data_IF_866489890209
#
_entry.id   IF_866489890209
#
_cell.length_a   1.000
_cell.length_b   1.000
_cell.length_c   1.000
_cell.angle_alpha   90.00
_cell.angle_beta   90.00
_cell.angle_gamma   90.00
#
_symmetry.space_group_name_H-M   'P 1'
#
loop_
_entity.id
_entity.type
_entity.pdbx_description
1 polymer ?
#
# COMPACT_ATOMS: atom_id res chain seq x y z
N UNK A 1 3.84 -36.06 11.68
CA UNK A 1 2.51 -36.20 12.69
C UNK A 1 1.66 -34.91 12.14
N UNK A 2 0.01 -34.94 12.10
CA UNK A 2 -0.71 -33.73 11.88
C UNK A 2 -0.56 -33.20 13.44
N UNK A 3 -0.57 -31.54 13.14
CA UNK A 3 -0.49 -30.97 15.02
C UNK A 3 -2.02 -31.29 15.04
N UNK A 4 -2.05 -31.40 16.17
CA UNK A 4 -3.67 -31.64 17.11
C UNK A 4 -4.44 -31.10 16.56
N UNK A 5 -6.09 -31.30 17.08
CA UNK A 5 -6.97 -30.26 16.82
C UNK A 5 -6.93 -28.94 17.52
N UNK A 6 -6.16 -28.98 18.71
CA UNK A 6 -6.43 -28.03 20.09
C UNK A 6 -5.65 -27.12 18.78
N UNK A 7 -4.55 -26.79 18.09
CA UNK A 7 -4.17 -25.88 17.36
C UNK A 7 -4.94 -25.64 16.18
N UNK A 8 -6.17 -25.71 15.83
CA UNK A 8 -7.10 -25.48 14.86
C UNK A 8 -8.00 -24.10 15.10
N UNK A 9 -8.68 -24.39 16.60
CA UNK A 9 -9.31 -23.78 17.26
C UNK A 9 -8.60 -21.94 17.69
N UNK A 10 -7.35 -21.67 16.99
CA UNK A 10 -6.70 -20.52 17.21
C UNK A 10 -6.52 -19.56 16.26
N UNK A 11 -7.10 -20.23 15.12
CA UNK A 11 -6.81 -19.08 13.69
C UNK A 11 -8.28 -18.54 13.46
N UNK A 12 -8.17 -17.24 14.52
CA UNK A 12 -9.77 -16.83 14.28
C UNK A 12 -8.64 -15.55 13.37
N UNK A 13 -8.82 -15.02 12.18
CA UNK A 13 -7.82 -14.06 11.85
C UNK A 13 -9.15 -12.51 12.03
N UNK A 14 -8.44 -11.48 12.63
CA UNK A 14 -9.22 -10.13 12.85
C UNK A 14 -9.05 -9.69 11.72
N UNK A 15 -9.76 -9.19 11.35
CA UNK A 15 -9.65 -8.47 9.76
C UNK A 15 -10.66 -7.16 10.31
N UNK A 16 -9.71 -5.81 10.53
CA UNK A 16 -10.24 -4.74 11.24
C UNK A 16 -10.78 -3.96 9.62
N UNK A 17 -11.88 -4.05 9.27
CA UNK A 17 -12.55 -3.17 8.15
C UNK A 17 -13.33 -1.79 8.77
N UNK A 18 -12.32 -1.29 9.99
CA UNK A 18 -13.45 0.09 10.44
C UNK A 18 -13.35 1.43 9.66
N UNK A 19 -14.64 1.83 9.31
CA UNK A 19 -14.33 3.15 8.38
C UNK A 19 -13.53 4.40 8.84
N UNK A 20 -12.86 4.17 10.13
CA UNK A 20 -11.92 5.19 10.18
C UNK A 20 -10.07 4.77 10.88
N UNK A 21 -9.56 5.38 10.21
CA UNK A 21 -8.24 5.07 10.79
C UNK A 21 -7.67 5.42 11.82
N UNK A 22 -8.29 6.57 12.75
CA UNK A 22 -7.93 6.49 13.93
C UNK A 22 -8.45 5.33 14.54
N UNK A 23 -8.89 4.63 14.36
CA UNK A 23 -9.47 3.38 15.03
C UNK A 23 -8.10 2.01 15.12
N UNK A 24 -7.24 2.10 14.19
CA UNK A 24 -7.35 0.91 13.89
C UNK A 24 -5.45 0.69 14.66
N UNK A 25 -5.16 1.18 15.46
CA UNK A 25 -4.21 1.27 16.58
C UNK A 25 -4.89 0.30 17.28
N UNK A 26 -5.85 0.96 18.55
CA UNK A 26 -6.79 0.60 19.75
C UNK A 26 -6.77 -1.04 19.38
N UNK A 27 -7.55 -1.17 18.11
CA UNK A 27 -8.58 -2.53 17.91
C UNK A 27 -7.44 -3.20 17.38
N UNK A 28 -6.18 -2.88 17.07
CA UNK A 28 -5.17 -3.97 16.93
C UNK A 28 -4.50 -4.80 18.03
N UNK A 29 -4.38 -3.43 18.94
CA UNK A 29 -3.62 -3.94 19.94
C UNK A 29 -4.60 -4.75 20.71
N UNK A 30 -5.79 -4.67 20.51
CA UNK A 30 -6.89 -5.75 21.58
C UNK A 30 -6.97 -7.18 21.45
N UNK A 31 -6.95 -7.18 19.33
CA UNK A 31 -6.88 -8.41 19.76
C UNK A 31 -5.32 -9.06 19.38
N UNK A 32 -3.92 -7.96 19.17
CA UNK A 32 -2.79 -8.95 20.02
C UNK A 32 -2.93 -9.23 21.07
N UNK A 33 -3.53 -8.45 21.67
CA UNK A 33 -3.17 -8.95 23.17
C UNK A 33 -4.46 -10.39 23.16
N UNK A 34 -5.21 -10.03 22.87
CA UNK A 34 -6.22 -11.56 23.14
C UNK A 34 -5.52 -13.07 22.35
N UNK A 35 -4.06 -12.85 21.48
CA UNK A 35 -3.73 -13.43 21.08
C UNK A 35 -4.07 -14.23 19.60
N UNK A 36 -4.72 -12.90 19.08
CA UNK A 36 -5.56 -13.05 17.80
C UNK A 36 -4.48 -12.30 16.52
N UNK A 37 -4.59 -12.93 15.51
CA UNK A 37 -3.87 -12.33 13.85
C UNK A 37 -5.01 -11.34 13.62
N UNK A 38 -3.93 -10.40 13.21
CA UNK A 38 -4.38 -8.94 12.45
C UNK A 38 -4.22 -8.85 11.13
N UNK A 39 -4.67 -8.71 10.39
CA UNK A 39 -4.71 -8.31 8.99
C UNK A 39 -5.63 -6.79 9.21
N UNK A 40 -4.53 -5.68 8.81
CA UNK A 40 -5.05 -4.39 9.85
C UNK A 40 -5.33 -3.56 8.23
N UNK A 41 -6.72 -3.12 7.96
CA UNK A 41 -6.74 -2.09 7.05
C UNK A 41 -5.58 -0.80 6.33
N UNK A 42 -5.21 -0.56 5.45
CA UNK A 42 -4.70 1.16 4.85
C UNK A 42 -5.29 1.99 5.57
N UNK A 43 -4.97 3.14 5.75
CA UNK A 43 -3.66 3.34 6.31
C UNK A 43 -3.76 2.90 7.34
N UNK A 44 -2.06 1.71 8.18
CA UNK A 44 -1.79 1.55 8.73
C UNK A 44 -2.51 1.63 10.13
N UNK A 45 -1.91 2.51 10.63
CA UNK A 45 -1.89 3.71 11.76
C UNK A 45 -2.41 5.25 10.93
N UNK A 46 -2.25 6.00 12.12
CA UNK A 46 -2.74 7.57 11.91
C UNK A 46 -1.20 8.01 12.09
N UNK A 47 -0.18 6.94 12.58
CA UNK A 47 1.51 8.17 12.31
C UNK A 47 2.23 6.88 12.38
N UNK A 48 3.51 6.76 12.32
CA UNK A 48 4.83 5.86 12.14
C UNK A 48 5.13 5.61 13.52
N UNK A 49 4.90 6.39 14.78
CA UNK A 49 5.23 6.06 16.16
C UNK A 49 3.91 5.11 16.54
N UNK A 50 2.78 5.23 16.03
CA UNK A 50 2.01 4.04 16.32
C UNK A 50 2.25 2.76 16.11
N UNK A 51 2.42 2.95 14.42
CA UNK A 51 2.89 1.46 13.31
C UNK A 51 4.53 0.92 13.95
N UNK A 52 5.21 1.43 14.76
CA UNK A 52 6.21 0.82 15.20
C UNK A 52 6.09 0.59 16.84
N UNK A 53 4.66 0.73 17.39
CA UNK A 53 4.53 0.19 18.88
C UNK A 53 3.61 -0.93 18.65
N UNK A 54 2.69 -0.98 17.53
CA UNK A 54 2.30 -1.96 17.03
C UNK A 54 2.87 -3.60 17.17
N UNK A 55 3.90 -2.64 15.51
CA UNK A 55 4.71 -3.97 15.38
C UNK A 55 5.33 -4.58 16.57
N UNK A 56 6.11 -3.81 17.52
CA UNK A 56 6.83 -4.15 18.67
C UNK A 56 5.85 -5.11 19.30
N UNK A 57 4.79 -4.71 19.73
CA UNK A 57 3.84 -5.34 20.33
C UNK A 57 3.64 -6.80 20.11
N UNK A 58 3.10 -6.92 18.41
CA UNK A 58 3.18 -7.99 17.57
C UNK A 58 4.37 -8.96 18.10
N UNK A 59 5.31 -8.19 17.77
CA UNK A 59 6.71 -9.43 18.29
C UNK A 59 6.93 -9.92 19.75
N UNK A 60 6.37 -9.20 20.96
CA UNK A 60 6.62 -9.59 21.53
C UNK A 60 5.31 -10.81 21.86
N UNK A 61 4.09 -10.59 21.69
CA UNK A 61 3.36 -11.36 21.63
C UNK A 61 3.25 -12.52 21.05
N UNK A 62 4.40 -12.67 19.47
CA UNK A 62 4.37 -13.38 18.52
C UNK A 62 3.10 -14.06 17.43
N UNK A 63 2.30 -13.03 17.59
CA UNK A 63 1.46 -13.02 16.32
C UNK A 63 1.79 -12.42 15.45
N UNK A 64 0.49 -12.61 14.43
CA UNK A 64 1.42 -12.55 12.96
C UNK A 64 0.32 -11.09 12.78
N UNK A 65 0.91 -9.64 12.18
CA UNK A 65 0.23 -8.89 12.07
C UNK A 65 1.07 -8.56 10.69
N UNK A 66 -0.43 -7.94 10.10
CA UNK A 66 0.08 -7.03 8.40
C UNK A 66 -0.95 -6.08 7.86
N UNK A 67 -0.49 -5.41 7.65
CA UNK A 67 -1.06 -4.14 6.41
C UNK A 67 -1.80 -4.80 5.30
N UNK A 68 -3.10 -4.36 5.48
CA UNK A 68 -3.93 -5.07 4.18
C UNK A 68 -3.68 -4.02 2.89
N UNK A 69 -3.20 -3.69 2.45
CA UNK A 69 -2.50 -3.14 1.36
C UNK A 69 -2.65 -3.59 -0.07
N UNK A 70 -3.99 -4.06 -0.41
CA UNK A 70 -4.25 -5.25 -0.96
C UNK A 70 -3.92 -5.74 -2.51
N UNK A 71 -3.26 -4.20 -2.53
CA UNK A 71 -2.58 -3.96 -4.22
C UNK A 71 -1.18 -4.92 -3.99
N UNK A 72 -0.15 -5.36 -2.97
CA UNK A 72 0.63 -5.76 -2.98
C UNK A 72 0.46 -7.25 -3.10
N UNK A 73 -0.39 -7.82 -2.88
CA UNK A 73 -1.03 -9.43 -2.70
C UNK A 73 -1.70 -9.86 -4.24
N UNK A 74 -2.00 -8.67 -4.91
CA UNK A 74 -2.41 -9.51 -6.35
C UNK A 74 -1.34 -9.48 -7.65
N UNK A 75 -1.81 -10.65 -8.02
CA UNK A 75 -1.09 -11.53 -9.12
C UNK A 75 -0.40 -10.35 -10.30
N UNK A 76 -1.41 -9.56 -10.50
CA UNK A 76 -0.89 -8.23 -11.65
C UNK A 76 0.29 -7.59 -10.67
N UNK A 77 0.57 -6.99 -9.74
CA UNK A 77 1.30 -6.36 -8.80
C UNK A 77 2.59 -7.20 -9.01
N UNK A 78 2.32 -8.23 -9.19
CA UNK A 78 3.68 -9.12 -8.53
C UNK A 78 4.20 -9.75 -10.07
N UNK A 79 3.38 -9.83 -10.68
CA UNK A 79 3.99 -9.94 -12.32
C UNK A 79 4.42 -8.33 -12.77
N UNK A 80 4.55 -7.66 -11.96
CA UNK A 80 4.85 -6.53 -12.67
C UNK A 80 6.93 -6.30 -12.41
N UNK A 81 6.47 -6.77 -10.77
CA UNK A 81 7.62 -7.39 -10.09
C UNK A 81 8.69 -8.26 -10.67
N UNK A 82 8.06 -9.19 -11.51
CA UNK A 82 8.83 -10.36 -12.42
C UNK A 82 9.53 -9.50 -13.51
N UNK A 83 8.46 -8.90 -14.08
CA UNK A 83 9.17 -8.27 -15.39
C UNK A 83 10.20 -7.24 -15.55
N UNK A 84 10.56 -6.44 -14.45
CA UNK A 84 11.14 -5.67 -13.72
C UNK A 84 12.53 -6.46 -13.83
N UNK A 85 12.54 -7.66 -12.56
CA UNK A 85 13.21 -9.08 -12.74
C UNK A 85 13.74 -9.63 -13.68
N UNK A 86 13.33 -9.55 -14.93
CA UNK A 86 13.82 -9.87 -16.16
C UNK A 86 14.13 -8.70 -16.92
N UNK A 87 14.44 -7.78 -16.60
CA UNK A 87 15.09 -6.64 -17.53
C UNK A 87 13.64 -5.82 -18.73
N UNK A 88 12.88 -6.64 -18.69
CA UNK A 88 11.74 -6.18 -19.85
C UNK A 88 12.05 -4.91 -20.21
N UNK A 89 12.46 -3.68 -19.30
CA UNK A 89 12.54 -2.45 -19.71
C UNK A 89 13.59 -1.65 -19.45
N UNK A 90 14.85 -2.60 -19.21
CA UNK A 90 16.02 -2.27 -19.24
C UNK A 90 16.16 -1.73 -17.81
N UNK A 91 17.27 -0.88 -17.80
CA UNK A 91 17.15 -0.16 -16.19
C UNK A 91 15.64 0.59 -15.64
N UNK A 92 15.33 0.81 -14.90
CA UNK A 92 14.06 1.51 -14.37
C UNK A 92 14.72 3.24 -14.24
N UNK A 93 14.25 3.96 -14.50
CA UNK A 93 14.70 5.11 -14.21
C UNK A 93 13.70 6.25 -14.03
N UNK A 94 12.25 6.41 -14.24
CA UNK A 94 11.25 6.97 -14.19
C UNK A 94 10.05 6.08 -13.61
N UNK A 95 8.59 6.67 -12.82
CA UNK A 95 7.52 6.15 -12.43
C UNK A 95 6.79 7.56 -12.29
N UNK A 96 5.64 6.93 -12.60
CA UNK A 96 4.49 7.91 -12.31
C UNK A 96 3.52 7.13 -12.09
N UNK A 97 2.87 7.93 -10.97
CA UNK A 97 1.14 7.35 -10.17
C UNK A 97 0.10 8.14 -10.03
N UNK A 98 -1.33 8.06 -10.50
CA UNK A 98 -2.21 8.68 -10.20
C UNK A 98 -3.66 7.70 -9.86
N UNK A 99 -3.90 8.43 -8.67
CA UNK A 99 -5.33 8.25 -8.08
C UNK A 99 -6.28 8.82 -7.75
N UNK A 100 -7.15 9.14 -8.12
CA UNK A 100 -8.06 10.17 -7.96
C UNK A 100 -9.76 9.41 -7.92
N UNK A 101 -10.35 9.86 -6.87
CA UNK A 101 -11.91 9.65 -6.80
C UNK A 101 -12.61 11.10 -6.63
N UNK A 102 -14.00 11.54 -6.88
CA UNK A 102 -14.85 12.35 -6.42
C UNK A 102 -15.80 12.07 -5.13
N UNK A 103 -14.59 12.28 -3.98
CA UNK A 103 -15.36 11.57 -2.68
C UNK A 103 -15.00 12.70 -1.81
N UNK A 104 -14.72 13.60 -1.87
CA UNK A 104 -14.42 15.08 -0.80
C UNK A 104 -15.74 15.27 -0.03
N UNK A 105 -16.84 14.87 -0.26
CA UNK A 105 -17.98 14.95 0.52
C UNK A 105 -18.10 14.00 1.40
N UNK A 106 -17.68 12.96 1.72
CA UNK A 106 -17.72 11.72 2.48
C UNK A 106 -16.87 12.39 3.98
N UNK A 107 -17.41 11.82 4.84
CA UNK A 107 -17.24 12.37 6.39
C UNK A 107 -16.01 12.19 6.73
N UNK A 108 -15.44 10.55 6.53
CA UNK A 108 -14.18 9.93 6.99
C UNK A 108 -12.80 10.67 6.19
N UNK A 109 -13.37 11.97 5.04
CA UNK A 109 -12.35 12.46 4.55
C UNK A 109 -11.82 13.76 5.45
N UNK A 110 -13.41 14.20 5.27
CA UNK A 110 -13.24 15.31 6.38
C UNK A 110 -12.93 15.81 7.11
N UNK A 111 -12.77 14.70 8.19
CA UNK A 111 -12.76 14.94 9.97
C UNK A 111 -11.49 14.42 10.45
N UNK A 112 -10.42 15.37 10.93
CA UNK A 112 -9.65 14.95 11.65
C UNK A 112 -9.37 14.12 12.89
N UNK A 113 -10.10 14.09 13.40
CA UNK A 113 -10.21 13.39 14.39
C UNK A 113 -10.33 11.50 13.73
N UNK A 114 -10.79 11.67 12.52
CA UNK A 114 -11.21 10.23 12.03
C UNK A 114 -9.83 9.75 10.71
N UNK A 115 -8.36 11.21 11.16
CA UNK A 115 -7.49 11.01 10.35
C UNK A 115 -7.98 10.28 9.00
N UNK A 116 -8.76 11.88 7.91
CA UNK A 116 -9.26 11.84 7.42
C UNK A 116 -7.55 11.93 6.13
N UNK A 117 -8.66 13.06 4.94
CA UNK A 117 -7.66 13.91 3.68
C UNK A 117 -7.14 12.08 2.97
N UNK A 118 -7.19 13.06 2.02
CA UNK A 118 -6.69 12.35 0.52
C UNK A 118 -5.14 11.07 0.61
N UNK A 119 -4.09 11.85 1.71
CA UNK A 119 -2.94 10.89 1.33
C UNK A 119 -3.20 9.83 2.19
N UNK A 120 -3.98 10.24 3.32
CA UNK A 120 -4.31 8.25 4.44
C UNK A 120 -4.89 7.67 3.18
N UNK A 121 -6.16 8.34 3.05
CA UNK A 121 -7.31 7.73 2.43
C UNK A 121 -6.83 6.36 1.02
N UNK A 122 -6.41 7.58 -0.40
CA UNK A 122 -6.12 7.44 -1.39
C UNK A 122 -4.42 7.55 -1.59
N UNK A 123 -3.60 8.13 -1.15
CA UNK A 123 -2.27 8.29 -1.44
C UNK A 123 -1.35 7.69 -1.59
N UNK A 124 -1.69 6.78 -0.27
CA UNK A 124 -1.07 5.79 0.48
C UNK A 124 -0.84 4.48 -0.60
N UNK A 125 -1.65 4.41 -1.82
CA UNK A 125 -1.90 3.32 -3.00
C UNK A 125 -0.19 4.17 -3.67
N UNK A 126 -0.19 5.21 -3.89
CA UNK A 126 0.51 5.70 -5.00
C UNK A 126 1.62 5.88 -4.30
N UNK A 127 1.48 5.90 -2.88
CA UNK A 127 3.14 5.67 -2.77
C UNK A 127 3.61 4.40 -2.39
N UNK A 128 2.87 3.35 -2.13
CA UNK A 128 3.21 1.89 -2.28
C UNK A 128 3.40 1.43 -3.93
N UNK A 129 2.94 2.03 -4.64
CA UNK A 129 2.89 1.50 -5.77
C UNK A 129 5.03 1.95 -6.11
N UNK A 130 5.29 3.04 -6.22
CA UNK A 130 6.24 3.89 -5.68
C UNK A 130 7.45 2.61 -5.32
N UNK A 131 7.09 2.15 -3.92
CA UNK A 131 8.39 1.46 -3.39
C UNK A 131 8.03 0.32 -3.75
N UNK A 132 6.97 -0.46 -4.34
CA UNK A 132 6.69 -1.61 -4.78
C UNK A 132 7.60 -1.82 -5.60
N UNK A 133 8.45 -0.88 -6.97
CA UNK A 133 8.65 -1.30 -7.60
C UNK A 133 10.40 -0.33 -7.68
N UNK A 134 10.37 1.07 -7.36
CA UNK A 134 11.79 1.51 -6.91
C UNK A 134 12.09 0.83 -5.57
N UNK A 135 11.65 0.44 -5.03
CA UNK A 135 12.16 0.07 -3.40
C UNK A 135 12.13 1.57 -2.80
N UNK A 136 12.82 1.53 -1.09
CA UNK A 136 12.79 2.05 -0.17
C UNK A 136 13.83 3.56 -0.06
N UNK A 137 14.63 3.22 -0.80
CA UNK A 137 15.99 4.03 -0.70
C UNK A 137 16.08 5.52 -1.28
N UNK A 138 14.94 6.29 -0.72
CA UNK A 138 14.31 7.65 -0.74
C UNK A 138 15.57 8.58 -0.23
N UNK A 139 15.97 9.30 -1.25
CA UNK A 139 17.06 10.37 -0.73
C UNK A 139 16.19 11.32 -0.12
N UNK A 140 15.38 12.07 -0.94
CA UNK A 140 14.15 13.25 -0.98
C UNK A 140 12.74 12.89 -1.48
N UNK A 141 12.18 13.71 -0.69
CA UNK A 141 10.47 14.11 -0.65
C UNK A 141 10.50 15.33 -1.18
N UNK A 142 9.59 15.64 -2.05
CA UNK A 142 8.87 16.76 -2.29
C UNK A 142 7.44 16.72 -2.27
N UNK A 143 6.96 17.51 -1.61
CA UNK A 143 5.46 17.85 -1.40
C UNK A 143 4.86 19.03 -1.79
N UNK A 144 3.20 19.23 -1.93
CA UNK A 144 2.48 20.15 -2.47
C UNK A 144 1.13 19.69 -2.15
N UNK A 145 0.19 20.27 -1.08
CA UNK A 145 -1.07 20.07 -0.89
C UNK A 145 -2.12 20.61 -1.41
N UNK A 146 -3.29 20.46 -1.44
CA UNK A 146 -4.66 21.56 -1.28
C UNK A 146 -5.24 21.20 0.18
N UNK A 147 -5.09 21.85 0.63
CA UNK A 147 -5.52 22.36 2.07
C UNK A 147 -7.33 22.31 1.93
N UNK A 148 -8.37 21.47 2.43
CA UNK A 148 -9.65 21.98 2.67
C UNK A 148 -10.07 23.02 3.62
N UNK A 149 -11.31 23.11 3.99
CA UNK A 149 -12.13 24.24 4.81
C UNK A 149 -11.34 23.28 6.57
N UNK A 150 -11.60 21.99 6.62
CA UNK A 150 -11.47 21.24 7.42
C UNK A 150 -10.14 20.83 7.93
N UNK A 151 -8.95 21.32 7.51
CA UNK A 151 -7.50 20.99 7.76
C UNK A 151 -7.05 20.09 6.91
N UNK A 152 -7.92 19.04 6.31
CA UNK A 152 -7.92 17.75 5.83
C UNK A 152 -6.73 17.71 4.29
N UNK A 153 -6.50 17.73 4.06
CA UNK A 153 -5.78 17.28 2.56
C UNK A 153 -6.44 17.02 1.48
N UNK A 154 -6.79 17.62 0.53
CA UNK A 154 -8.01 17.29 -0.48
C UNK A 154 -7.25 17.29 -1.55
N UNK A 155 -6.27 17.36 -2.13
CA UNK A 155 -5.11 17.17 -3.46
C UNK A 155 -3.58 17.08 -2.76
N UNK A 156 -2.76 16.38 -3.46
CA UNK A 156 -1.74 16.47 -3.65
C UNK A 156 -0.88 15.73 -4.43
N UNK A 157 0.52 16.69 -4.27
CA UNK A 157 1.25 15.86 -5.46
C UNK A 157 2.47 15.63 -4.60
N UNK A 158 3.06 14.36 -4.93
CA UNK A 158 4.39 14.30 -4.08
C UNK A 158 5.57 13.58 -5.49
N UNK A 159 6.80 14.26 -5.02
CA UNK A 159 7.82 13.31 -5.81
C UNK A 159 9.28 12.60 -4.76
N UNK A 160 9.34 11.69 -5.45
CA UNK A 160 10.44 10.84 -4.60
C UNK A 160 11.60 11.05 -5.47
N UNK A 161 13.05 11.00 -4.70
CA UNK A 161 14.31 10.92 -5.72
C UNK A 161 15.08 10.14 -4.78
N UNK A 162 15.65 8.76 -5.31
CA UNK A 162 16.06 8.20 -5.19
C UNK A 162 17.55 8.35 -4.89
N UNK A 163 18.02 7.54 -4.10
CA UNK A 163 20.23 7.85 -4.02
C UNK A 163 19.78 7.37 -5.22
N UNK A 164 19.65 6.77 -6.53
CA UNK A 164 20.58 5.52 -7.92
C UNK A 164 20.01 6.81 -8.56
N UNK A 165 19.40 7.65 -8.26
CA UNK A 165 18.90 9.04 -9.31
C UNK A 165 17.41 8.45 -9.94
N UNK A 166 17.17 7.68 -9.78
CA UNK A 166 15.49 7.28 -10.09
C UNK A 166 14.78 8.33 -9.55
N UNK A 167 13.56 8.69 -10.37
CA UNK A 167 12.11 9.27 -10.03
C UNK A 167 11.12 9.04 -9.71
N UNK A 168 10.54 9.35 -8.83
CA UNK A 168 8.67 8.87 -9.20
C UNK A 168 7.78 9.94 -8.57
N UNK A 169 6.94 10.67 -9.16
CA UNK A 169 6.13 11.75 -9.31
C UNK A 169 4.68 11.23 -9.03
N UNK A 170 3.97 11.70 -7.99
CA UNK A 170 2.80 10.37 -7.24
C UNK A 170 1.53 12.12 -6.79
N UNK A 171 0.56 11.50 -7.42
CA UNK A 171 -0.87 12.33 -7.68
C UNK A 171 -1.67 11.64 -7.13
N UNK A 172 -2.77 12.37 -5.91
CA UNK A 172 -3.82 12.09 -5.45
C UNK A 172 -4.50 13.20 -5.26
N UNK A 173 -6.26 12.92 -5.40
CA UNK A 173 -7.45 13.55 -5.54
C UNK A 173 -8.31 13.25 -4.53
N UNK A 174 -9.31 13.58 -3.75
CA UNK A 174 -10.75 13.20 -2.96
C UNK A 174 -11.65 14.13 -4.34
N UNK A 175 -11.43 15.54 -5.27
CA UNK A 175 -12.04 16.52 -5.67
C UNK A 175 -12.15 15.68 -7.04
N UNK A 176 -11.44 15.01 -7.78
CA UNK A 176 -11.66 14.66 -9.60
C UNK A 176 -11.82 13.60 -9.68
N UNK A 177 -11.90 12.81 -11.08
CA UNK A 177 -11.46 11.57 -11.38
C UNK A 177 -10.26 11.56 -12.61
N UNK A 178 -9.34 10.68 -12.11
CA UNK A 178 -8.33 10.41 -13.40
C UNK A 178 -8.32 9.03 -14.15
N UNK A 179 -7.34 8.45 -14.84
CA UNK A 179 -7.51 7.59 -15.26
C UNK A 179 -6.82 6.14 -14.68
N UNK A 180 -6.39 6.47 -13.47
CA UNK A 180 -5.71 5.67 -12.02
C UNK A 180 -4.81 5.06 -12.27
N UNK A 181 -3.98 5.20 -13.85
CA UNK A 181 -3.13 4.63 -14.05
C UNK A 181 -1.65 4.81 -13.46
N UNK A 182 -0.82 3.65 -13.40
CA UNK A 182 0.76 3.86 -13.24
C UNK A 182 1.58 3.56 -14.69
N UNK A 183 2.91 4.55 -14.79
CA UNK A 183 4.09 4.26 -15.81
C UNK A 183 4.99 4.17 -15.18
N UNK A 184 5.90 2.84 -15.86
CA UNK A 184 7.47 2.88 -15.62
C UNK A 184 8.21 2.78 -16.79
N UNK A 185 9.20 3.53 -16.73
CA UNK A 185 9.78 3.98 -17.51
C UNK A 185 11.11 3.19 -17.44
N UNK A 186 11.82 2.41 -18.13
CA UNK A 186 13.21 2.28 -18.25
C UNK A 186 14.08 2.64 -19.65
N UNK A 187 15.56 1.78 -19.23
CA UNK A 187 16.58 2.86 -20.56
C UNK A 187 15.79 1.95 -21.71
N UNK A 188 15.23 1.15 -22.11
CA UNK A 188 15.00 0.31 -23.22
C UNK A 188 13.36 0.42 -23.56
N UNK A 189 12.75 0.34 -22.60
CA UNK A 189 11.23 -0.15 -22.94
C UNK A 189 10.24 0.67 -21.88
N UNK A 190 8.77 0.61 -21.52
CA UNK A 190 8.18 1.09 -20.37
C UNK A 190 7.47 0.10 -20.53
N UNK A 191 6.30 0.05 -18.76
CA UNK A 191 5.40 -0.66 -18.85
C UNK A 191 4.12 0.23 -18.09
N UNK A 192 2.88 0.33 -18.69
CA UNK A 192 1.86 0.63 -18.13
C UNK A 192 0.98 -0.10 -17.18
N UNK A 193 0.81 -0.01 -16.57
CA UNK A 193 -0.54 -0.40 -15.27
C UNK A 193 -1.73 0.11 -15.26
N UNK A 194 -2.48 -0.74 -15.72
CA UNK A 194 -4.09 -0.03 -15.98
C UNK A 194 -4.21 0.38 -14.39
N UNK A 195 -5.15 0.88 -13.81
CA UNK A 195 -5.86 1.17 -12.20
C UNK A 195 -4.92 0.62 -11.03
N UNK A 196 -3.99 1.36 -10.26
CA UNK A 196 -3.27 1.03 -9.90
C UNK A 196 -3.04 0.32 -8.33
N UNK A 197 -4.68 0.57 -7.89
CA UNK A 197 -4.74 -0.06 -6.48
C UNK A 197 -5.92 -1.11 -6.90
N UNK A 198 -6.30 -1.44 -7.92
CA UNK A 198 -7.10 -2.86 -8.37
C UNK A 198 -6.09 -3.23 -9.63
N UNK A 199 -5.26 -3.38 -9.96
CA UNK A 199 -4.46 -3.83 -11.91
C UNK A 199 -5.51 -4.71 -12.13
N UNK A 200 -5.97 -4.11 -13.63
CA UNK A 200 -6.78 -4.92 -14.52
C UNK A 200 -5.87 -4.98 -15.85
N UNK A 201 -4.73 -4.19 -15.86
CA UNK A 201 -3.91 -4.60 -17.31
C UNK A 201 -2.77 -4.08 -16.88
N UNK A 202 -1.50 -5.21 -17.27
CA UNK A 202 -0.05 -4.59 -17.67
C UNK A 202 0.32 -4.60 -18.71
N UNK A 203 0.93 -3.25 -19.35
CA UNK A 203 1.14 -3.42 -21.01
C UNK A 203 2.67 -3.45 -20.85
N UNK A 204 3.55 -3.96 -21.74
CA UNK A 204 4.96 -3.44 -21.96
C UNK A 204 4.71 -2.96 -23.32
N UNK A 205 5.49 -2.33 -23.39
CA UNK A 205 5.40 -1.00 -24.76
C UNK A 205 6.97 -0.73 -24.76
N UNK A 206 6.84 -1.30 -26.21
CA UNK A 206 8.33 -1.41 -27.04
C UNK A 206 7.98 0.39 -28.38
N UNK A 207 8.72 1.29 -28.02
CA UNK A 207 8.16 2.68 -28.68
C UNK A 207 7.34 2.76 -27.87
N UNK A 208 5.85 2.84 -29.25
CA UNK A 208 4.60 3.16 -29.01
C UNK A 208 4.00 1.79 -29.30
N UNK A 209 4.54 1.04 -29.28
CA UNK A 209 3.81 -0.40 -29.59
C UNK A 209 3.67 -1.55 -28.44
N UNK A 210 2.50 -1.74 -28.32
CA UNK A 210 2.08 -3.11 -26.89
C UNK A 210 2.96 -4.46 -28.04
N UNK A 211 3.94 -4.70 -26.99
CA UNK A 211 4.83 -5.65 -27.33
C UNK A 211 3.92 -7.05 -26.76
N UNK A 212 3.42 -7.04 -25.04
CA UNK A 212 2.64 -7.72 -24.23
C UNK A 212 2.16 -7.10 -23.38
N UNK A 213 0.34 -7.91 -23.18
CA UNK A 213 -0.32 -7.59 -21.98
C UNK A 213 -0.62 -8.55 -21.11
N UNK A 214 -0.84 -8.38 -20.27
CA UNK A 214 -0.98 -9.15 -18.87
C UNK A 214 -2.34 -9.35 -18.28
N UNK A 215 -3.24 -9.84 -17.89
CA UNK A 215 -4.47 -9.96 -17.32
C UNK A 215 -4.38 -10.37 -16.08
N UNK A 216 -5.58 -10.10 -14.64
CA UNK A 216 -5.90 -10.84 -13.87
C UNK A 216 -6.06 -12.14 -13.99
N UNK A 217 -5.90 -13.19 -12.92
CA UNK A 217 -6.41 -14.19 -13.45
C UNK A 217 -8.15 -14.39 -13.30
N UNK A 218 -8.65 -15.33 -14.16
CA UNK A 218 -10.17 -15.44 -14.46
C UNK A 218 -10.38 -15.59 -13.83
N UNK A 219 -9.99 -16.38 -12.58
CA UNK A 219 -11.25 -16.38 -11.33
C UNK A 219 -10.89 -15.32 -10.24
N UNK A 220 -10.36 -14.48 -10.52
CA UNK A 220 -10.09 -13.56 -9.43
C UNK A 220 -11.44 -13.07 -9.12
N UNK A 221 -11.81 -12.85 -8.02
CA UNK A 221 -13.23 -12.09 -7.44
C UNK A 221 -13.60 -11.03 -7.35
N UNK A 222 -12.45 -10.43 -6.61
CA UNK A 222 -12.43 -8.79 -6.47
C UNK A 222 -11.20 -8.63 -6.09
N UNK A 223 -10.12 -9.46 -5.65
CA UNK A 223 -8.86 -9.14 -5.36
C UNK A 223 -8.03 -8.73 -3.80
N UNK A 224 -9.30 -8.57 -3.19
CA UNK A 224 -9.35 -8.56 -1.46
C UNK A 224 -8.81 -10.28 -1.12
N UNK A 225 -9.32 -11.52 -1.75
CA UNK A 225 -8.94 -12.54 -1.25
C UNK A 225 -7.93 -12.99 -1.46
N UNK A 226 -6.70 -12.12 -2.32
CA UNK A 226 -5.37 -12.62 -2.35
C UNK A 226 -4.63 -12.51 -1.08
N UNK A 227 -4.99 -11.08 -0.44
CA UNK A 227 -4.40 -11.30 1.12
C UNK A 227 -4.95 -12.05 2.49
N UNK A 228 -6.14 -12.76 2.30
CA UNK A 228 -6.26 -13.40 2.95
C UNK A 228 -5.65 -14.27 2.46
N UNK A 229 -5.57 -15.26 1.91
CA UNK A 229 -4.45 -16.36 1.43
C UNK A 229 -3.44 -15.94 2.05
N UNK A 230 -2.64 -15.08 2.11
CA UNK A 230 -1.41 -14.84 2.28
C UNK A 230 -1.46 -14.75 3.55
N UNK A 231 -2.43 -13.66 4.28
CA UNK A 231 -2.08 -13.76 5.94
C UNK A 231 -2.70 -15.39 6.34
N UNK A 232 -3.86 -16.18 5.60
CA UNK A 232 -3.63 -17.95 5.87
C UNK A 232 -2.35 -18.73 6.28
N UNK A 233 -1.56 -18.45 4.79
CA UNK A 233 -0.69 -19.50 4.18
C UNK A 233 0.78 -18.74 5.16
N UNK A 234 0.86 -17.31 5.63
CA UNK A 234 1.74 -17.22 6.98
C UNK A 234 1.58 -17.86 8.18
N UNK A 235 0.28 -17.43 8.20
CA UNK A 235 -0.34 -18.64 9.71
C UNK A 235 -0.07 -19.61 9.64
N UNK A 236 0.09 -20.66 8.51
CA UNK A 236 0.30 -21.93 8.31
C UNK A 236 1.35 -22.00 8.55
N UNK A 237 2.27 -21.33 8.23
CA UNK A 237 3.99 -21.08 7.95
C UNK A 237 4.48 -20.91 9.93
N UNK A 238 3.98 -20.05 10.56
CA UNK A 238 4.21 -20.00 11.52
C UNK A 238 4.80 -18.52 11.54
N UNK A 239 4.72 -17.48 10.29
CA UNK A 239 5.35 -15.95 10.64
C UNK A 239 4.09 -15.32 11.33
N UNK A 240 5.09 -14.45 12.09
CA UNK A 240 4.31 -13.03 12.35
C UNK A 240 4.17 -11.89 11.20
N UNK A 241 4.84 -11.99 9.93
CA UNK A 241 4.66 -10.98 8.97
C UNK A 241 4.31 -11.35 7.94
N UNK A 242 3.89 -10.85 6.59
CA UNK A 242 3.49 -11.02 5.37
C UNK A 242 4.78 -11.00 5.11
N UNK A 243 5.45 -11.82 3.87
CA UNK A 243 6.29 -11.99 2.60
C UNK A 243 6.06 -10.78 1.68
N UNK A 244 4.23 -9.83 1.61
CA UNK A 244 4.13 -9.61 0.54
C UNK A 244 4.00 -8.12 1.21
N UNK A 245 3.98 -7.67 2.63
CA UNK A 245 3.99 -6.67 3.26
C UNK A 245 4.79 -7.09 4.57
N UNK A 246 6.12 -7.15 4.79
CA UNK A 246 7.05 -6.92 5.81
C UNK A 246 6.78 -5.86 6.87
N UNK A 247 7.09 -5.93 7.90
CA UNK A 247 6.74 -5.01 8.82
C UNK A 247 7.70 -3.66 8.47
N UNK A 248 9.06 -3.69 8.18
CA UNK A 248 9.85 -2.94 7.69
C UNK A 248 9.44 -2.28 6.37
N UNK A 249 8.66 -2.75 5.59
CA UNK A 249 8.06 -1.93 4.62
C UNK A 249 6.61 -1.01 4.79
N UNK A 250 5.94 -1.18 6.04
CA UNK A 250 4.76 -1.09 6.62
C UNK A 250 5.42 0.77 7.94
N UNK A 251 6.35 0.03 8.59
CA UNK A 251 7.16 1.32 9.21
C UNK A 251 7.13 2.60 8.12
N UNK A 252 8.37 2.17 7.26
CA UNK A 252 8.95 3.14 6.26
C UNK A 252 7.66 3.88 4.90
N UNK A 253 6.49 2.64 5.18
CA UNK A 253 5.73 3.76 4.49
C UNK A 253 5.18 4.92 5.68
N UNK A 254 4.14 4.51 6.67
CA UNK A 254 3.89 5.49 7.35
C UNK A 254 5.48 6.33 8.32
N UNK A 255 6.60 6.02 8.04
CA UNK A 255 7.23 7.59 8.27
C UNK A 255 7.23 8.16 6.83
N UNK A 256 7.34 8.27 5.87
CA UNK A 256 6.60 8.28 4.74
C UNK A 256 5.75 9.56 4.64
N UNK A 257 4.40 8.79 4.89
CA UNK A 257 3.10 9.52 5.38
C UNK A 257 3.10 10.11 6.70
N UNK A 258 3.90 10.15 7.35
CA UNK A 258 4.01 11.01 8.57
C UNK A 258 4.69 12.46 8.86
N UNK A 259 5.74 11.74 7.75
CA UNK A 259 6.47 13.04 6.93
C UNK A 259 6.05 14.42 6.29
N UNK A 260 4.85 13.60 5.62
CA UNK A 260 3.99 14.33 4.47
C UNK A 260 2.88 15.43 5.38
N UNK A 261 2.62 14.63 6.42
CA UNK A 261 1.66 15.12 7.02
C UNK A 261 2.60 16.41 8.31
N UNK A 262 3.65 16.51 8.14
CA UNK A 262 4.39 17.32 9.31
C UNK A 262 3.68 18.86 8.65
N UNK A 263 3.77 20.30 9.98
CA UNK A 263 3.62 21.53 9.32
C UNK A 263 5.01 21.87 8.72
N UNK A 264 5.96 21.41 8.30
CA UNK A 264 6.67 21.98 7.45
C UNK A 264 7.09 21.27 6.26
N UNK A 265 6.11 20.83 5.72
CA UNK A 265 5.77 20.01 4.44
C UNK A 265 4.30 20.48 3.89
N UNK A 266 3.76 21.21 4.58
CA UNK A 266 2.70 21.84 3.87
C UNK A 266 2.64 23.20 3.81
#
# INVERSE_FOLDING_TARGET
MPKSIKQMHTMVLAVFTLPAHSHHYDNSVMAIEAGKAVLCEKAFTANAAEAKKLIELAHARKVLITEAIWTRYMPLSLKVNELLKQGVIGEPQQLSASLSYPMAQKERILRPELCGGTLLDIGVYCINFARMYFGTDIEKVTSEFVIGETGMDMQNSIAFHYRDGKMANLQSSVMCRCDRKGLICGSENYLTVDNINCPEKVTVWDDYKPVAEFYPPSNQVTGYEYQVMACRDALRDGLIESPYMPHNETIRSEEHTSELQSPGSI
#
